data_IF_182509304631
#
_entry.id   IF_182509304631
#
_cell.length_a   1.000
_cell.length_b   1.000
_cell.length_c   1.000
_cell.angle_alpha   90.00
_cell.angle_beta   90.00
_cell.angle_gamma   90.00
#
_symmetry.space_group_name_H-M   'P 1'
#
loop_
_entity.id
_entity.type
_entity.pdbx_description
1 polymer ?
#
# COMPACT_ATOMS: atom_id res chain seq x y z
N UNK A 1 -10.28 -20.05 1.30
CA UNK A 1 -9.83 -18.48 0.57
C UNK A 1 -9.12 -17.49 1.82
N UNK A 2 -9.56 -17.78 2.66
CA UNK A 2 -8.98 -16.76 3.98
C UNK A 2 -7.63 -17.22 4.28
N UNK A 3 -6.36 -17.31 3.19
CA UNK A 3 -5.47 -17.72 3.58
C UNK A 3 -4.10 -16.66 2.17
N UNK A 4 -5.04 -16.78 1.54
CA UNK A 4 -3.81 -15.60 0.38
C UNK A 4 -3.60 -14.20 0.86
N UNK A 5 -5.15 -14.09 1.11
CA UNK A 5 -4.97 -12.28 1.49
C UNK A 5 -4.42 -12.12 2.67
N UNK A 6 -4.61 -12.72 3.54
CA UNK A 6 -4.06 -12.79 5.34
C UNK A 6 -2.73 -12.73 4.93
N UNK A 7 -2.11 -13.82 4.25
CA UNK A 7 -0.49 -13.40 3.96
C UNK A 7 -0.10 -12.19 3.32
N UNK A 8 -0.73 -12.07 2.39
CA UNK A 8 -0.18 -10.36 1.56
C UNK A 8 -0.51 -9.27 2.43
N UNK A 9 -1.48 -9.22 3.58
CA UNK A 9 -1.94 -8.20 4.00
C UNK A 9 -0.46 -7.93 5.90
N UNK A 10 -0.21 -9.61 6.03
CA UNK A 10 0.60 -9.61 7.06
C UNK A 10 2.19 -9.08 6.35
N UNK A 11 2.38 -9.69 5.06
CA UNK A 11 3.97 -9.25 4.93
C UNK A 11 4.04 -7.34 4.07
N UNK A 12 2.23 -6.99 4.14
CA UNK A 12 2.43 -5.67 3.85
C UNK A 12 2.43 -4.57 5.20
N UNK A 13 1.57 -5.62 6.41
CA UNK A 13 2.31 -4.54 7.58
C UNK A 13 3.55 -4.58 7.87
N UNK A 14 4.20 -5.65 7.89
CA UNK A 14 6.02 -5.97 8.14
C UNK A 14 6.20 -4.35 7.24
N UNK A 15 6.00 -4.65 5.84
CA UNK A 15 6.90 -3.60 5.40
C UNK A 15 6.50 -2.41 5.14
N UNK A 16 5.39 -1.82 5.98
CA UNK A 16 4.84 -0.63 6.88
C UNK A 16 5.41 -0.16 7.81
N UNK A 17 5.59 -1.58 8.78
CA UNK A 17 6.43 -0.87 9.91
C UNK A 17 7.68 -0.84 9.71
N UNK A 18 8.54 -1.78 8.69
CA UNK A 18 10.05 -1.03 8.38
C UNK A 18 10.26 0.43 7.60
N UNK A 19 8.93 0.79 7.21
CA UNK A 19 8.81 1.80 6.25
C UNK A 19 8.42 3.05 7.51
N UNK A 20 7.92 3.05 8.16
CA UNK A 20 7.94 3.67 9.87
C UNK A 20 9.73 4.12 10.19
N UNK A 21 10.37 3.78 10.16
CA UNK A 21 11.88 4.04 10.26
C UNK A 21 12.86 5.03 9.13
N UNK A 22 11.63 4.90 8.05
CA UNK A 22 11.81 6.24 6.99
C UNK A 22 12.17 7.83 7.33
N UNK A 23 12.71 8.79 7.65
CA UNK A 23 12.08 9.99 7.20
C UNK A 23 11.65 10.33 6.17
N UNK A 24 10.94 11.72 6.23
CA UNK A 24 9.82 11.97 5.46
C UNK A 24 10.74 12.21 3.92
N UNK A 25 12.48 12.45 3.86
CA UNK A 25 12.77 12.88 2.81
C UNK A 25 13.28 11.35 2.51
N UNK A 26 13.39 10.51 2.88
CA UNK A 26 14.01 8.40 2.34
C UNK A 26 12.16 8.72 1.83
N UNK A 27 11.16 8.33 2.49
CA UNK A 27 9.85 7.74 1.96
C UNK A 27 9.22 8.65 1.01
N UNK A 28 9.44 9.91 0.49
CA UNK A 28 9.28 11.08 -1.05
C UNK A 28 10.60 10.73 -1.91
N UNK A 29 11.86 10.29 -1.42
CA UNK A 29 12.70 10.44 -2.52
C UNK A 29 12.45 9.78 -3.66
N UNK A 30 12.65 10.56 -4.80
CA UNK A 30 12.11 9.90 -6.22
C UNK A 30 13.56 9.52 -6.91
N UNK A 31 13.51 8.01 -7.08
CA UNK A 31 13.84 7.32 -7.81
C UNK A 31 14.13 7.19 -9.67
N UNK A 32 13.31 8.31 -10.30
CA UNK A 32 13.34 8.61 -11.30
C UNK A 32 12.18 8.27 -11.64
N UNK A 33 11.72 8.04 -12.60
CA UNK A 33 10.27 7.72 -13.48
C UNK A 33 10.42 6.18 -12.96
N UNK A 34 11.21 5.35 -13.76
CA UNK A 34 10.95 3.47 -13.51
C UNK A 34 10.63 3.73 -12.31
N UNK A 35 10.97 3.92 -10.74
CA UNK A 35 11.06 3.30 -9.63
C UNK A 35 10.17 4.33 -8.96
N UNK A 36 9.82 5.81 -8.77
CA UNK A 36 9.32 6.38 -8.00
C UNK A 36 10.12 6.49 -6.71
N UNK A 37 8.68 6.97 -6.09
CA UNK A 37 9.15 6.82 -4.42
C UNK A 37 8.12 6.10 -3.93
N UNK A 38 9.07 5.45 -2.58
CA UNK A 38 8.13 4.06 -1.86
C UNK A 38 6.81 4.88 -1.20
N UNK A 39 6.74 6.47 -1.00
CA UNK A 39 5.52 6.67 -0.66
C UNK A 39 4.55 6.50 -2.25
N UNK A 40 4.86 6.31 -3.25
CA UNK A 40 4.01 6.54 -4.47
C UNK A 40 3.86 5.68 -4.32
N UNK A 41 5.00 3.86 -4.73
CA UNK A 41 4.71 2.97 -4.75
C UNK A 41 3.58 2.60 -3.52
N UNK A 42 3.56 2.67 -2.63
CA UNK A 42 2.25 2.51 -1.48
C UNK A 42 0.74 3.09 -2.13
N UNK A 43 0.83 3.91 -2.64
CA UNK A 43 -0.21 4.97 -2.95
C UNK A 43 -0.98 3.97 -4.06
N UNK A 44 0.05 3.11 -4.80
CA UNK A 44 -0.26 2.26 -6.12
C UNK A 44 -1.04 1.07 -5.34
N UNK A 45 -0.76 0.98 -4.40
CA UNK A 45 -1.13 -0.36 -3.76
C UNK A 45 -2.31 -0.18 -3.40
N UNK A 46 -2.47 0.94 -2.87
CA UNK A 46 -3.87 1.66 -2.29
C UNK A 46 -4.84 1.85 -3.11
N UNK A 47 -4.43 2.00 -3.95
CA UNK A 47 -5.34 2.63 -5.69
C UNK A 47 -6.13 1.32 -6.21
N UNK A 48 -4.86 0.39 -6.08
CA UNK A 48 -5.88 -0.84 -6.69
C UNK A 48 -6.92 -1.48 -6.08
N UNK A 49 -6.69 -2.05 -4.80
CA UNK A 49 -7.61 -2.20 -3.52
C UNK A 49 -8.94 -1.28 -4.28
N UNK A 50 -8.82 0.40 -3.57
CA UNK A 50 -9.98 1.28 -3.62
C UNK A 50 -10.71 0.60 -5.22
N UNK A 51 -9.89 0.55 -6.34
CA UNK A 51 -10.63 0.77 -7.64
C UNK A 51 -11.31 -0.84 -7.75
N UNK A 52 -10.56 -1.50 -7.12
CA UNK A 52 -10.92 -3.25 -7.25
C UNK A 52 -11.93 -3.25 -6.48
N UNK A 53 -12.59 -2.36 -5.13
CA UNK A 53 -13.41 -3.17 -4.48
C UNK A 53 -14.15 -1.55 -4.33
N UNK A 54 -14.56 -0.94 -5.42
CA UNK A 54 -15.24 -0.08 -5.64
C UNK A 54 -17.07 0.24 -4.51
N UNK A 55 -17.24 -1.15 -4.84
CA UNK A 55 -18.90 -1.72 -4.14
C UNK A 55 -18.34 -0.91 -2.52
N UNK A 56 -17.25 -1.26 -1.76
CA UNK A 56 -17.26 -0.75 -0.72
C UNK A 56 -16.08 0.29 -0.36
N UNK A 57 -16.45 1.20 -1.40
CA UNK A 57 -15.65 2.38 -1.18
C UNK A 57 -15.98 3.41 -0.21
N UNK A 58 -17.32 3.03 0.55
CA UNK A 58 -17.88 4.27 1.39
C UNK A 58 -17.28 3.55 2.96
N UNK A 59 -16.46 1.70 2.59
CA UNK A 59 -15.95 1.40 4.38
C UNK A 59 -14.58 1.90 3.98
N UNK A 60 -13.94 2.01 3.11
CA UNK A 60 -12.41 2.35 2.48
C UNK A 60 -12.17 3.81 2.88
N UNK A 61 -12.71 4.90 2.51
CA UNK A 61 -12.80 6.32 2.26
C UNK A 61 -12.32 6.28 0.57
N UNK A 62 -12.72 7.79 0.03
CA UNK A 62 -12.70 8.45 -1.03
C UNK A 62 -11.25 8.17 -1.38
N UNK A 63 -10.65 7.55 -2.58
CA UNK A 63 -9.02 7.72 -2.79
C UNK A 63 -8.57 9.07 -3.68
N UNK A 64 -9.40 9.98 -4.65
CA UNK A 64 -8.94 10.91 -4.84
C UNK A 64 -8.61 11.91 -3.59
N UNK A 65 -9.78 12.05 -2.74
CA UNK A 65 -9.73 12.88 -1.47
C UNK A 65 -8.16 12.61 -0.51
N UNK A 66 -8.00 11.33 -0.68
CA UNK A 66 -6.44 10.80 -0.02
C UNK A 66 -5.31 10.91 -0.62
N UNK A 67 -5.33 10.94 -2.11
CA UNK A 67 -4.32 11.06 -2.61
C UNK A 67 -3.62 12.39 -2.89
N UNK A 68 -5.20 13.75 -3.12
CA UNK A 68 -4.75 15.06 -2.96
C UNK A 68 -4.30 14.97 -1.80
N UNK A 69 -4.09 14.72 -0.66
CA UNK A 69 -3.49 14.94 0.24
C UNK A 69 -2.29 14.14 0.73
N UNK A 70 -1.84 14.01 -0.97
CA UNK A 70 -0.43 13.14 -1.09
C UNK A 70 1.04 13.49 -0.57
N UNK A 71 1.22 14.77 -0.71
CA UNK A 71 2.05 15.65 -0.54
C UNK A 71 2.23 15.53 1.33
N UNK A 72 1.51 16.16 1.77
CA UNK A 72 1.31 16.47 3.20
C UNK A 72 1.07 14.31 4.09
N UNK A 73 0.78 13.86 3.38
CA UNK A 73 0.60 11.98 3.67
C UNK A 73 1.71 11.30 4.48
N UNK A 74 1.98 11.23 5.83
CA UNK A 74 2.72 10.37 6.37
C UNK A 74 2.53 8.82 6.21
N UNK A 75 3.35 7.83 7.02
CA UNK A 75 3.16 6.68 7.05
C UNK A 75 2.08 5.84 7.40
N UNK A 76 2.07 6.61 8.79
CA UNK A 76 0.74 6.61 9.18
C UNK A 76 -0.87 6.50 8.43
N UNK A 77 -0.88 7.39 8.14
CA UNK A 77 -2.12 7.92 7.08
C UNK A 77 -2.17 7.12 6.28
N UNK A 78 -1.42 6.50 5.68
CA UNK A 78 -1.13 5.28 4.41
C UNK A 78 -1.73 4.12 5.39
N UNK A 79 -0.77 3.38 6.23
CA UNK A 79 -1.32 2.57 6.87
C UNK A 79 -2.81 2.90 7.46
N UNK A 80 -3.33 3.51 7.92
CA UNK A 80 -4.97 3.60 8.05
C UNK A 80 -5.87 3.83 6.95
N UNK A 81 -5.31 3.86 5.75
CA UNK A 81 -5.86 3.54 4.76
C UNK A 81 -6.00 2.15 4.02
N UNK A 82 -5.09 1.39 4.13
CA UNK A 82 -4.91 0.31 4.27
C UNK A 82 -5.61 -0.82 5.09
N UNK A 83 -5.74 0.04 6.94
CA UNK A 83 -6.73 -0.52 7.72
C UNK A 83 -7.95 -0.43 7.04
N UNK A 84 -8.28 0.30 6.68
CA UNK A 84 -9.92 0.43 6.16
C UNK A 84 -9.92 -0.56 4.88
N UNK A 85 -9.03 -0.47 4.18
CA UNK A 85 -9.08 -2.02 2.94
C UNK A 85 -9.57 -3.02 3.84
N UNK A 86 -8.48 -3.75 4.68
CA UNK A 86 -8.56 -4.93 5.26
C UNK A 86 -9.85 -4.76 5.96
N UNK A 87 -10.77 -3.62 6.76
CA UNK A 87 -11.60 -3.78 7.27
C UNK A 87 -13.37 -4.06 6.31
N UNK A 88 -12.38 -3.45 5.40
CA UNK A 88 -13.55 -3.64 4.19
C UNK A 88 -13.51 -5.23 3.25
N UNK A 89 -12.31 -6.32 3.37
CA UNK A 89 -12.13 -7.35 2.91
C UNK A 89 -13.15 -8.39 3.60
N UNK A 90 -12.12 -7.77 5.20
CA UNK A 90 -12.87 -8.71 6.14
C UNK A 90 -14.28 -8.94 6.49
N UNK A 91 -14.94 -7.98 6.21
CA UNK A 91 -16.68 -7.64 6.70
C UNK A 91 -17.35 -8.00 5.38
N UNK A 92 -16.48 -8.05 4.30
CA UNK A 92 -17.55 -8.84 2.99
C UNK A 92 -16.84 -10.00 2.29
N UNK A 93 -16.61 -11.09 2.36
CA UNK A 93 -15.79 -11.86 1.87
C UNK A 93 -15.86 -12.28 0.19
N UNK A 94 -14.79 -11.28 -0.29
CA UNK A 94 -14.93 -11.09 -1.44
C UNK A 94 -14.44 -12.50 -2.27
N UNK A 95 -15.08 -13.18 -2.95
CA UNK A 95 -14.26 -14.25 -4.09
C UNK A 95 -12.81 -14.38 -4.48
N UNK A 96 -11.81 -14.80 -4.17
CA UNK A 96 -10.40 -14.58 -4.47
C UNK A 96 -10.05 -14.22 -5.66
N UNK A 97 -10.71 -14.36 -7.20
CA UNK A 97 -10.29 -14.27 -8.00
C UNK A 97 -10.79 -12.70 -8.35
N UNK A 98 -11.85 -12.37 -7.68
CA UNK A 98 -11.74 -10.59 -7.80
C UNK A 98 -10.71 -10.01 -6.98
N UNK A 99 -10.01 -10.49 -6.09
CA UNK A 99 -9.03 -9.90 -5.53
C UNK A 99 -7.77 -10.05 -5.65
N UNK A 100 -7.56 -10.72 -6.55
CA UNK A 100 -6.48 -12.19 -7.12
C UNK A 100 -5.71 -10.59 -8.41
N UNK A 101 -6.07 -10.08 -8.69
CA UNK A 101 -5.53 -9.01 -9.27
C UNK A 101 -4.79 -7.96 -8.58
N UNK A 102 -5.05 -7.24 -7.48
CA UNK A 102 -4.78 -6.39 -6.53
C UNK A 102 -3.71 -6.96 -5.89
N UNK A 103 -3.71 -8.25 -5.43
CA UNK A 103 -2.66 -8.99 -4.77
C UNK A 103 -1.56 -8.92 -5.32
N UNK A 104 -1.64 -9.14 -6.80
CA UNK A 104 -0.44 -9.42 -7.84
C UNK A 104 -0.02 -8.00 -7.60
N UNK A 105 -0.92 -7.11 -7.91
CA UNK A 105 -0.27 -5.61 -7.65
C UNK A 105 0.51 -5.08 -6.65
N UNK A 106 -0.19 -6.04 -5.34
CA UNK A 106 0.30 -5.29 -3.89
C UNK A 106 1.75 -6.38 -3.78
N UNK A 107 1.82 -7.30 -4.47
CA UNK A 107 3.29 -8.42 -4.82
C UNK A 107 4.07 -7.45 -5.52
N UNK A 108 4.09 -6.79 -6.66
CA UNK A 108 4.87 -6.11 -7.32
C UNK A 108 5.08 -4.59 -6.65
N UNK A 109 4.43 -4.29 -6.54
CA UNK A 109 4.85 -2.27 -5.50
C UNK A 109 5.90 -2.81 -4.10
N UNK A 110 5.40 -3.64 -3.75
CA UNK A 110 6.15 -4.15 -2.29
C UNK A 110 7.57 -4.77 -2.68
N UNK A 111 7.52 -5.54 -3.62
CA UNK A 111 8.74 -6.49 -4.41
C UNK A 111 10.29 -5.26 -4.90
N UNK A 112 8.98 -3.41 -5.59
CA UNK A 112 9.79 -2.71 -5.51
C UNK A 112 10.00 -1.73 -4.73
N UNK A 113 9.34 -1.80 -2.99
CA UNK A 113 9.41 -1.22 -2.03
C UNK A 113 10.69 -1.48 -1.14
N UNK A 114 10.91 -3.41 -1.00
CA UNK A 114 11.75 -3.55 -0.36
C UNK A 114 13.15 -3.32 -1.00
N UNK A 115 13.01 -3.36 -2.15
CA UNK A 115 14.63 -3.21 -3.19
C UNK A 115 14.62 -1.50 -2.84
N UNK A 116 14.07 -0.28 -2.62
CA UNK A 116 14.32 0.87 -2.63
C UNK A 116 14.86 0.90 -1.22
N UNK A 117 14.37 0.13 -0.33
CA UNK A 117 14.37 0.43 0.70
C UNK A 117 15.77 0.12 1.46
N UNK A 118 16.45 -1.08 0.51
CA UNK A 118 17.92 -1.22 0.83
C UNK A 118 18.78 -0.50 0.29
N UNK A 119 18.58 0.55 -0.55
CA UNK A 119 19.65 1.77 -0.75
C UNK A 119 19.62 2.41 0.42
N UNK A 120 18.66 2.92 1.23
CA UNK A 120 19.01 3.49 2.48
C UNK A 120 19.45 2.95 3.66
N UNK A 121 19.52 1.58 3.84
CA UNK A 121 19.78 0.49 4.83
C UNK A 121 21.55 0.62 4.36
N UNK A 122 21.88 0.53 3.16
CA UNK A 122 23.28 0.73 2.69
C UNK A 122 24.07 1.76 2.92
N UNK A 123 23.57 2.78 2.89
CA UNK A 123 23.70 4.74 2.79
C UNK A 123 23.73 5.38 4.55
N UNK A 124 23.33 3.81 5.24
CA UNK A 124 23.23 4.36 6.67
C UNK A 124 24.61 4.24 7.25
#
# INVERSE_FOLDING_TARGET
MNNLYDEVRNSRNELLEQAKQLSTSELNYNFGSKFKSIKYNLLQIAYAYHEGLDQYKDQIGDYDLFKENGPKLNIIDIENYFDNIDYAIEQNPVPPETVMPYIFNDYEYRGKIKFLMIFFEVLK
#
